data_IF_908037493599
#
_entry.id   IF_908037493599
#
_cell.length_a   1.000
_cell.length_b   1.000
_cell.length_c   1.000
_cell.angle_alpha   90.00
_cell.angle_beta   90.00
_cell.angle_gamma   90.00
#
_symmetry.space_group_name_H-M   'P 1'
#
loop_
_entity.id
_entity.type
_entity.pdbx_description
1 polymer ?
#
# COMPACT_ATOMS: atom_id res chain seq x y z
N UNK A 1 12.52 10.86 -39.20
CA UNK A 1 13.21 11.35 -38.28
C UNK A 1 13.33 12.81 -37.89
N UNK A 2 12.60 12.90 -36.66
CA UNK A 2 13.36 14.28 -36.08
C UNK A 2 12.47 13.64 -34.46
N UNK A 3 13.63 14.29 -33.74
CA UNK A 3 13.65 13.61 -32.41
C UNK A 3 13.09 15.50 -31.65
N UNK A 4 12.37 14.90 -30.96
CA UNK A 4 11.69 15.77 -30.17
C UNK A 4 10.98 15.98 -28.51
N UNK A 5 11.75 16.33 -27.33
CA UNK A 5 11.26 15.99 -26.04
C UNK A 5 9.93 15.69 -25.83
N UNK A 6 9.89 14.92 -25.09
CA UNK A 6 8.99 14.36 -23.98
C UNK A 6 7.53 14.31 -24.23
N UNK A 7 7.05 14.14 -25.63
CA UNK A 7 5.57 14.38 -25.26
C UNK A 7 5.11 12.69 -25.20
N UNK A 8 4.14 12.30 -24.13
CA UNK A 8 3.68 11.00 -24.37
C UNK A 8 3.21 11.21 -25.13
N UNK A 9 3.37 9.92 -26.11
CA UNK A 9 2.78 9.27 -27.89
C UNK A 9 1.34 9.03 -26.49
N UNK A 10 0.33 10.18 -27.95
CA UNK A 10 -1.01 10.08 -27.82
C UNK A 10 -1.68 9.60 -28.78
N UNK A 11 -2.56 7.93 -28.63
CA UNK A 11 -2.80 7.59 -30.16
C UNK A 11 -4.44 8.50 -29.75
N UNK A 12 -4.95 8.64 -31.11
CA UNK A 12 -5.87 9.33 -31.53
C UNK A 12 -7.06 8.36 -32.09
N UNK A 13 -8.18 7.17 -32.26
CA UNK A 13 -9.02 6.88 -32.43
C UNK A 13 -10.03 7.31 -33.27
N UNK A 14 -9.86 6.81 -34.14
CA UNK A 14 -11.07 7.16 -35.08
C UNK A 14 -12.12 6.17 -35.66
N UNK A 15 -13.17 6.45 -35.82
CA UNK A 15 -13.80 5.03 -36.39
C UNK A 15 -15.56 5.21 -36.82
N UNK A 16 -16.73 4.35 -36.85
CA UNK A 16 -18.03 4.47 -37.13
C UNK A 16 -18.56 4.86 -36.33
N UNK A 17 -18.36 4.09 -34.80
CA UNK A 17 -18.78 4.16 -33.33
C UNK A 17 -17.64 5.59 -32.57
N UNK A 18 -17.07 6.08 -33.68
CA UNK A 18 -16.13 7.44 -33.00
C UNK A 18 -15.82 8.74 -33.65
N UNK A 19 -17.55 9.37 -33.58
CA UNK A 19 -17.87 10.44 -34.45
C UNK A 19 -16.79 11.63 -34.70
N UNK A 20 -15.54 11.74 -33.71
CA UNK A 20 -14.67 12.91 -34.22
C UNK A 20 -13.51 11.82 -33.26
N UNK A 21 -12.17 12.19 -34.09
CA UNK A 21 -10.82 11.47 -33.87
C UNK A 21 -10.88 11.94 -32.04
N UNK A 22 -10.80 10.88 -31.35
CA UNK A 22 -10.83 11.42 -29.75
C UNK A 22 -9.28 11.04 -29.66
N UNK A 23 -8.55 11.73 -28.81
CA UNK A 23 -7.44 11.53 -27.91
C UNK A 23 -7.56 10.39 -26.93
N UNK A 24 -7.04 9.51 -26.82
CA UNK A 24 -6.84 8.16 -25.78
C UNK A 24 -5.86 8.45 -24.82
N UNK A 25 -6.30 8.36 -23.64
CA UNK A 25 -5.15 8.08 -22.97
C UNK A 25 -4.29 6.52 -22.82
N UNK A 26 -5.11 6.00 -23.37
CA UNK A 26 -3.82 4.43 -23.92
C UNK A 26 -2.59 4.64 -24.42
N UNK A 27 -2.10 3.72 -23.87
CA UNK A 27 -0.63 3.56 -24.69
C UNK A 27 -0.29 2.24 -25.45
N UNK A 28 -0.46 2.03 -26.68
CA UNK A 28 -0.10 0.70 -28.18
C UNK A 28 0.90 0.90 -28.34
N UNK A 29 1.25 -0.07 -28.89
CA UNK A 29 2.60 -0.84 -29.31
C UNK A 29 1.76 -1.39 -31.01
N UNK A 30 1.94 -0.92 -32.41
CA UNK A 30 1.04 -1.31 -33.25
C UNK A 30 2.22 -2.43 -33.76
N UNK A 31 1.39 -3.27 -33.72
CA UNK A 31 2.09 -4.74 -34.29
C UNK A 31 1.66 -4.93 -35.94
N UNK A 32 0.80 -4.49 -36.61
CA UNK A 32 0.88 -4.01 -38.04
C UNK A 32 -0.83 -3.20 -38.10
N UNK A 33 -0.99 -3.43 -39.25
CA UNK A 33 -2.23 -2.23 -39.74
C UNK A 33 -3.78 -3.15 -39.26
N UNK A 34 -3.51 -4.48 -38.54
CA UNK A 34 -4.75 -4.82 -37.87
C UNK A 34 -4.23 -4.95 -36.17
N UNK A 35 -3.67 -5.00 -35.92
CA UNK A 35 -2.95 -5.97 -34.31
C UNK A 35 -2.12 -4.66 -33.72
N UNK A 36 -2.69 -4.45 -32.58
CA UNK A 36 -1.51 -3.50 -31.64
C UNK A 36 -2.13 -4.31 -30.29
N UNK A 37 -0.59 -3.95 -29.55
CA UNK A 37 -0.76 -4.16 -27.89
C UNK A 37 -0.94 -2.79 -27.43
N UNK A 38 -1.86 -3.50 -26.38
CA UNK A 38 -2.73 -1.97 -25.51
C UNK A 38 -1.57 -2.67 -24.14
N UNK A 39 -0.77 -1.33 -24.40
CA UNK A 39 0.57 -1.18 -23.51
C UNK A 39 0.00 -1.43 -21.73
N UNK A 40 -1.94 0.05 -21.67
CA UNK A 40 -1.97 0.58 -20.54
C UNK A 40 -2.57 2.09 -20.63
N UNK A 41 -3.12 2.50 -19.87
CA UNK A 41 -2.82 3.96 -19.64
C UNK A 41 -1.65 4.80 -19.23
N UNK A 42 -1.27 6.08 -19.94
CA UNK A 42 -0.02 6.61 -20.24
C UNK A 42 0.38 6.60 -18.13
N UNK A 43 -0.30 7.11 -17.45
CA UNK A 43 -0.73 7.28 -15.80
C UNK A 43 0.26 6.21 -15.13
N UNK A 44 -0.28 4.71 -15.95
CA UNK A 44 -0.10 3.47 -15.66
C UNK A 44 1.34 2.94 -15.79
N UNK A 45 2.12 3.28 -16.76
CA UNK A 45 3.05 2.85 -17.36
C UNK A 45 4.18 2.76 -16.55
N UNK A 46 5.22 1.53 -16.99
CA UNK A 46 6.07 1.43 -15.82
C UNK A 46 7.46 1.07 -16.89
N UNK A 47 8.86 1.27 -16.44
CA UNK A 47 9.90 1.10 -17.99
C UNK A 47 10.64 0.49 -16.80
N UNK A 48 10.93 -1.20 -17.49
CA UNK A 48 11.95 -1.96 -16.23
C UNK A 48 12.85 -2.50 -17.57
N UNK A 49 14.25 -2.18 -17.51
CA UNK A 49 15.69 -2.49 -18.26
C UNK A 49 15.11 -2.41 -19.59
N UNK A 50 14.41 -1.07 -20.48
CA UNK A 50 14.28 -0.98 -22.14
C UNK A 50 12.87 -1.47 -22.43
N UNK A 51 11.89 -2.26 -21.35
CA UNK A 51 10.74 -2.49 -22.07
C UNK A 51 9.74 -2.03 -21.14
N UNK A 52 8.48 -2.20 -21.49
CA UNK A 52 6.88 -0.95 -21.07
C UNK A 52 6.43 -2.13 -20.94
N UNK A 53 5.54 -1.91 -19.89
CA UNK A 53 4.48 -2.41 -19.57
C UNK A 53 3.44 -1.40 -18.91
N UNK A 54 2.13 -1.50 -18.61
CA UNK A 54 1.48 -1.32 -16.97
C UNK A 54 1.35 -2.16 -15.71
N UNK A 55 1.17 -1.18 -15.34
CA UNK A 55 0.85 -1.90 -13.80
C UNK A 55 -0.51 -2.31 -14.06
N UNK A 56 -1.73 -2.15 -14.44
CA UNK A 56 -2.65 -2.67 -14.76
C UNK A 56 -2.49 -4.02 -15.47
N UNK A 57 -1.63 -4.49 -16.49
CA UNK A 57 -1.39 -5.36 -17.34
C UNK A 57 -0.99 -6.80 -16.39
N UNK A 58 0.41 -5.96 -16.02
CA UNK A 58 0.91 -7.32 -14.54
C UNK A 58 0.10 -7.62 -13.50
N UNK A 59 -1.16 -6.56 -12.57
CA UNK A 59 -1.29 -6.96 -11.66
C UNK A 59 -2.94 -7.98 -12.63
N UNK A 60 -3.25 -8.06 -13.69
CA UNK A 60 -4.00 -8.85 -14.29
C UNK A 60 -3.47 -10.26 -14.44
N UNK A 61 -2.55 -9.76 -14.60
CA UNK A 61 -1.84 -11.60 -14.69
C UNK A 61 -1.06 -12.30 -13.96
N UNK A 62 -1.23 -11.06 -12.55
CA UNK A 62 -1.17 -11.90 -11.55
C UNK A 62 -1.97 -12.32 -10.46
N UNK A 63 -2.87 -11.85 -10.92
CA UNK A 63 -4.73 -11.78 -10.28
C UNK A 63 -5.06 -13.20 -11.09
N UNK A 64 -4.82 -13.36 -12.10
CA UNK A 64 -5.17 -14.50 -13.24
C UNK A 64 -4.63 -16.30 -12.56
N UNK A 65 -3.48 -15.72 -11.77
CA UNK A 65 -3.07 -16.91 -11.16
C UNK A 65 -3.97 -17.54 -10.47
N UNK A 66 -4.45 -19.02 -10.50
CA UNK A 66 -5.66 -20.21 -9.79
C UNK A 66 -4.96 -19.97 -7.82
N UNK A 67 -5.35 -19.48 -7.13
CA UNK A 67 -4.70 -19.74 -5.63
C UNK A 67 -3.81 -17.85 -5.07
N UNK A 68 -3.85 -16.87 -5.88
CA UNK A 68 -4.15 -15.73 -5.50
C UNK A 68 -5.47 -14.86 -5.69
N UNK A 69 -5.70 -14.48 -4.59
CA UNK A 69 -7.04 -13.95 -4.19
C UNK A 69 -7.13 -12.48 -4.36
N UNK A 70 -5.61 -12.08 -4.24
CA UNK A 70 -5.74 -10.26 -4.61
C UNK A 70 -4.41 -10.09 -4.78
N UNK A 71 -3.90 -9.39 -5.31
CA UNK A 71 -2.27 -8.76 -5.85
C UNK A 71 -2.05 -7.70 -6.48
N UNK A 72 -1.12 -6.83 -6.02
CA UNK A 72 -0.56 -5.46 -6.85
C UNK A 72 0.93 -5.71 -6.95
N UNK A 73 0.69 -5.20 -8.04
CA UNK A 73 2.71 -4.78 -8.63
C UNK A 73 2.71 -3.46 -7.79
N UNK A 74 4.18 -3.19 -6.72
CA UNK A 74 4.32 -1.55 -6.59
C UNK A 74 6.06 -1.71 -7.47
N UNK A 75 6.38 -0.59 -7.96
CA UNK A 75 7.55 -0.21 -8.15
C UNK A 75 8.39 1.21 -7.06
N UNK A 76 9.21 0.65 -6.68
CA UNK A 76 10.15 1.83 -5.72
C UNK A 76 9.92 3.13 -6.90
N UNK A 77 10.02 4.42 -6.46
CA UNK A 77 10.44 5.71 -6.72
C UNK A 77 11.66 5.17 -7.22
N UNK A 78 12.71 6.47 -8.19
CA UNK A 78 13.73 5.88 -8.70
C UNK A 78 14.80 5.46 -7.75
N UNK A 79 15.41 4.32 -8.13
CA UNK A 79 16.67 4.09 -7.51
C UNK A 79 17.96 4.51 -7.93
N UNK A 80 19.05 5.58 -7.32
CA UNK A 80 19.97 5.60 -7.47
C UNK A 80 20.81 4.90 -8.49
N UNK A 81 20.66 4.02 -8.26
CA UNK A 81 21.77 2.92 -8.96
C UNK A 81 21.32 2.01 -10.61
N UNK A 82 20.05 2.69 -10.68
CA UNK A 82 19.59 2.31 -12.15
C UNK A 82 19.06 0.88 -12.01
N UNK A 83 17.81 0.56 -12.81
CA UNK A 83 16.82 -0.67 -12.85
C UNK A 83 15.98 -0.55 -11.15
N UNK A 84 15.22 0.06 -11.51
CA UNK A 84 13.87 0.08 -10.64
C UNK A 84 13.39 -1.46 -10.77
N UNK A 85 13.23 -2.09 -9.53
CA UNK A 85 12.70 -3.51 -9.96
C UNK A 85 11.32 -3.85 -8.95
N UNK A 86 10.50 -4.65 -9.92
CA UNK A 86 9.19 -4.56 -9.51
C UNK A 86 9.15 -5.52 -8.24
N UNK A 87 8.10 -4.93 -7.29
CA UNK A 87 7.85 -6.05 -5.63
C UNK A 87 6.73 -6.49 -6.72
N UNK A 88 6.11 -7.26 -5.85
CA UNK A 88 4.80 -7.99 -5.62
C UNK A 88 3.71 -8.05 -4.44
N UNK A 89 3.44 -7.48 -4.50
CA UNK A 89 1.85 -8.02 -2.76
C UNK A 89 0.83 -8.65 -3.12
N UNK A 90 1.08 -10.13 -2.39
CA UNK A 90 0.14 -10.61 -2.80
C UNK A 90 -0.70 -11.44 -1.31
N UNK A 91 -1.93 -11.58 -2.16
CA UNK A 91 -3.02 -12.71 -0.94
C UNK A 91 -3.31 -13.86 -2.11
N UNK A 92 -2.41 -14.69 -0.79
CA UNK A 92 -2.48 -16.21 -1.45
C UNK A 92 -2.12 -17.46 -0.39
N UNK A 93 -3.13 -17.43 0.54
CA UNK A 93 -3.14 -18.74 1.63
C UNK A 93 -3.00 -19.70 1.36
N UNK A 94 -2.85 -19.79 -0.17
CA UNK A 94 -2.23 -21.73 -0.48
C UNK A 94 -1.11 -21.58 -1.55
N UNK A 95 -0.26 -20.33 -2.17
CA UNK A 95 0.47 -20.53 -2.54
C UNK A 95 2.14 -19.74 -2.33
N UNK A 96 3.06 -20.12 -2.50
CA UNK A 96 4.24 -19.79 -1.65
C UNK A 96 5.04 -18.88 -2.90
N UNK A 97 5.51 -18.20 -2.60
CA UNK A 97 6.23 -16.95 -3.32
C UNK A 97 6.81 -17.36 -4.55
N UNK A 98 7.90 -18.75 -5.01
CA UNK A 98 8.09 -19.42 -5.96
C UNK A 98 7.24 -19.95 -6.83
N UNK A 99 5.93 -20.35 -6.36
CA UNK A 99 5.04 -20.59 -7.38
C UNK A 99 4.57 -19.43 -7.96
N UNK A 100 4.11 -18.70 -7.60
CA UNK A 100 3.67 -17.34 -7.67
C UNK A 100 4.54 -16.83 -9.16
N UNK A 101 5.97 -16.58 -8.67
CA UNK A 101 7.24 -16.50 -9.77
C UNK A 101 7.24 -17.63 -10.89
N UNK A 102 6.90 -18.69 -10.15
CA UNK A 102 6.92 -19.89 -11.49
C UNK A 102 5.82 -19.49 -12.48
N UNK A 103 4.30 -19.05 -11.69
CA UNK A 103 3.56 -18.64 -12.93
C UNK A 103 3.03 -17.76 -13.61
N UNK A 104 3.87 -16.44 -12.95
CA UNK A 104 4.18 -15.48 -13.55
C UNK A 104 4.97 -15.28 -15.08
N UNK A 105 6.21 -15.70 -15.13
CA UNK A 105 7.00 -16.56 -16.00
C UNK A 105 6.38 -16.67 -17.22
N UNK A 106 5.49 -17.41 -17.02
CA UNK A 106 4.75 -18.19 -18.27
C UNK A 106 3.78 -17.00 -18.71
N UNK A 107 3.51 -15.74 -18.11
CA UNK A 107 2.57 -15.14 -18.68
C UNK A 107 2.93 -13.47 -18.53
N UNK A 108 3.96 -12.94 -18.67
CA UNK A 108 4.97 -11.91 -18.37
C UNK A 108 5.96 -12.01 -18.65
N UNK A 109 6.89 -11.01 -19.53
CA UNK A 109 7.91 -10.65 -20.02
C UNK A 109 9.06 -11.17 -19.28
N UNK A 110 10.36 -11.41 -18.65
CA UNK A 110 11.12 -11.86 -17.48
C UNK A 110 11.28 -10.66 -16.87
N UNK A 111 11.69 -9.93 -17.68
CA UNK A 111 12.20 -8.18 -17.01
C UNK A 111 10.91 -7.66 -15.77
N UNK A 112 9.26 -7.80 -15.95
CA UNK A 112 8.60 -7.56 -14.98
C UNK A 112 8.48 -8.72 -14.13
N UNK A 113 8.78 -9.43 -14.29
CA UNK A 113 8.79 -10.96 -12.91
C UNK A 113 9.60 -10.15 -11.92
N UNK A 114 8.91 -10.70 -10.76
CA UNK A 114 9.35 -9.65 -9.95
C UNK A 114 10.44 -11.17 -9.27
N UNK A 115 11.21 -9.79 -8.35
CA UNK A 115 12.48 -10.77 -7.35
C UNK A 115 11.88 -11.08 -5.95
N UNK A 116 10.92 -10.26 -5.91
CA UNK A 116 10.26 -10.39 -4.45
C UNK A 116 9.21 -10.26 -4.43
N UNK A 117 8.47 -11.90 -4.06
CA UNK A 117 7.33 -11.53 -3.85
C UNK A 117 6.81 -11.28 -2.17
N UNK A 118 5.66 -10.39 -1.64
CA UNK A 118 5.67 -10.45 -0.23
C UNK A 118 4.04 -10.77 -0.06
N UNK A 119 4.22 -11.65 0.87
CA UNK A 119 2.49 -12.45 1.06
C UNK A 119 2.43 -11.25 2.22
N UNK A 120 0.68 -10.43 2.11
CA UNK A 120 0.13 -9.65 2.77
C UNK A 120 -1.08 -10.01 3.38
N UNK A 121 -1.80 -9.93 4.22
CA UNK A 121 -2.60 -10.56 4.54
C UNK A 121 -4.27 -10.03 3.90
N UNK A 122 -4.00 -8.58 3.42
CA UNK A 122 -4.79 -7.78 2.62
C UNK A 122 -3.90 -6.32 1.78
N UNK A 123 -4.33 -5.69 0.71
CA UNK A 123 -4.17 -5.02 0.08
C UNK A 123 -5.01 -3.79 0.83
N UNK A 124 -4.47 -2.71 1.14
CA UNK A 124 -5.40 -1.41 1.14
C UNK A 124 -6.54 -0.62 0.40
N UNK A 125 -7.50 -1.28 -0.19
CA UNK A 125 -8.17 -1.42 -1.24
C UNK A 125 -9.68 -0.64 -0.42
N UNK A 126 -10.04 0.31 -1.03
CA UNK A 126 -11.21 1.11 -0.65
C UNK A 126 -12.35 0.16 -0.56
N UNK A 127 -13.50 1.00 -0.43
CA UNK A 127 -14.64 0.17 0.20
C UNK A 127 -15.09 -0.17 -1.63
N UNK A 128 -15.11 0.59 -2.58
CA UNK A 128 -15.16 0.50 -4.12
C UNK A 128 -14.13 -0.65 -4.70
N UNK A 129 -13.35 -1.45 -3.82
CA UNK A 129 -12.44 -2.04 -3.94
C UNK A 129 -11.28 -1.62 -5.46
N UNK A 130 -11.08 -0.46 -5.05
CA UNK A 130 -10.12 0.60 -5.56
C UNK A 130 -8.90 0.15 -4.55
N UNK A 131 -7.61 0.25 -5.59
CA UNK A 131 -6.14 0.69 -4.80
C UNK A 131 -5.64 1.74 -5.22
N UNK A 132 -5.57 2.80 -4.74
CA UNK A 132 -5.00 4.07 -5.38
C UNK A 132 -3.74 3.67 -4.94
N UNK A 133 -2.95 4.96 -6.11
CA UNK A 133 -1.30 5.05 -5.76
C UNK A 133 -1.13 5.60 -4.53
N UNK A 134 -1.33 5.81 -4.29
CA UNK A 134 -0.88 6.37 -2.50
C UNK A 134 -1.16 5.95 -1.48
N UNK A 135 -2.52 4.80 -1.37
CA UNK A 135 -2.19 4.20 -0.38
C UNK A 135 -1.85 2.73 -0.87
N UNK A 136 -1.15 2.26 -1.99
CA UNK A 136 0.16 1.25 -2.35
C UNK A 136 1.29 1.49 -1.84
N UNK A 137 1.65 2.97 -2.25
CA UNK A 137 2.72 3.64 -1.58
C UNK A 137 2.88 3.44 -0.26
N UNK A 138 1.97 3.73 0.19
CA UNK A 138 2.50 3.91 1.68
C UNK A 138 2.69 2.63 2.65
N UNK A 139 1.72 1.91 2.11
CA UNK A 139 1.45 0.47 2.56
C UNK A 139 3.15 -0.44 1.97
N UNK A 140 3.54 -0.20 0.87
CA UNK A 140 4.88 -0.92 0.36
C UNK A 140 5.82 -0.53 1.66
N UNK A 141 5.80 0.78 1.35
CA UNK A 141 6.96 1.15 2.57
C UNK A 141 6.63 0.44 3.99
N UNK A 142 5.61 0.63 4.25
CA UNK A 142 5.53 0.11 5.10
C UNK A 142 5.74 -1.51 5.64
N UNK A 143 5.01 -2.12 4.68
CA UNK A 143 5.56 -3.50 4.40
C UNK A 143 6.88 -3.94 4.24
N UNK A 144 7.79 -2.82 3.36
CA UNK A 144 9.22 -2.83 3.43
C UNK A 144 10.19 -2.50 4.14
N UNK A 145 10.14 -1.39 5.12
CA UNK A 145 10.77 -0.75 6.13
C UNK A 145 11.24 -1.78 7.08
N UNK A 146 12.71 -1.32 7.03
CA UNK A 146 13.53 -1.29 8.06
C UNK A 146 13.43 -1.53 9.25
N UNK A 147 14.26 -2.05 10.13
CA UNK A 147 13.01 -1.67 11.98
C UNK A 147 12.93 -0.71 12.68
N UNK A 148 14.57 0.60 12.10
CA UNK A 148 14.33 1.60 12.38
C UNK A 148 13.74 2.72 11.70
N UNK A 149 13.24 2.59 10.64
CA UNK A 149 12.97 2.99 9.59
C UNK A 149 11.52 4.13 9.86
N UNK A 150 11.02 5.36 10.19
CA UNK A 150 9.83 5.90 10.20
C UNK A 150 8.65 4.84 9.07
N UNK A 151 7.70 4.84 9.85
CA UNK A 151 6.47 4.49 9.24
C UNK A 151 5.55 5.58 8.87
N UNK A 152 4.66 5.91 8.25
CA UNK A 152 3.72 6.98 7.99
C UNK A 152 2.63 6.09 6.84
N UNK A 153 1.29 6.22 7.57
CA UNK A 153 0.10 5.60 7.46
C UNK A 153 -0.80 6.80 7.11
N UNK A 154 -1.72 6.74 5.81
CA UNK A 154 -2.71 7.92 6.31
C UNK A 154 -4.01 6.91 6.51
N UNK A 155 -4.87 7.45 7.38
CA UNK A 155 -6.82 7.15 8.07
C UNK A 155 -7.30 8.14 7.27
N UNK A 156 -8.53 7.52 6.92
CA UNK A 156 -9.86 8.39 6.93
C UNK A 156 -10.57 7.79 7.70
N UNK A 157 -10.99 8.77 9.30
CA UNK A 157 -12.74 8.63 9.40
C UNK A 157 -13.73 8.65 8.91
N UNK A 158 -14.16 7.49 8.84
CA UNK A 158 -15.49 7.94 8.04
C UNK A 158 -16.91 8.90 8.61
N UNK A 159 -17.40 9.67 8.00
CA UNK A 159 -18.14 10.52 8.53
C UNK A 159 -19.54 9.86 9.58
N UNK A 160 -19.73 8.70 8.61
CA UNK A 160 -20.89 7.95 9.68
C UNK A 160 -20.35 6.33 10.00
N UNK A 161 -19.05 6.99 10.44
CA UNK A 161 -18.51 5.99 11.89
C UNK A 161 -19.35 5.92 13.10
N UNK A 162 -19.67 4.17 13.51
CA UNK A 162 -20.65 4.47 14.97
C UNK A 162 -19.92 5.16 16.11
N UNK A 163 -19.10 5.62 16.46
CA UNK A 163 -18.52 5.93 17.46
C UNK A 163 -18.98 7.41 17.52
N UNK A 164 -19.67 8.10 16.24
CA UNK A 164 -19.87 9.27 16.59
C UNK A 164 -21.82 9.23 16.33
N UNK A 165 -22.82 8.27 16.48
CA UNK A 165 -23.69 8.10 16.57
C UNK A 165 -24.44 8.36 17.78
N UNK A 166 -24.73 9.01 18.51
CA UNK A 166 -25.08 9.70 19.89
C UNK A 166 -23.82 9.89 20.93
N UNK A 167 -22.87 10.02 20.07
CA UNK A 167 -21.95 10.74 20.72
C UNK A 167 -21.44 12.36 20.95
N UNK A 168 -21.33 12.88 21.61
CA UNK A 168 -21.07 14.17 22.33
C UNK A 168 -22.52 14.88 21.13
N UNK A 169 -23.69 15.06 21.13
CA UNK A 169 -24.96 15.70 20.95
C UNK A 169 -24.16 16.99 20.60
N UNK A 170 -24.41 17.64 19.25
CA UNK A 170 -23.48 18.63 18.81
C UNK A 170 -22.22 19.30 18.40
N UNK A 171 -21.71 18.19 18.94
CA UNK A 171 -19.95 17.85 19.05
C UNK A 171 -19.42 16.77 18.89
N UNK A 172 -19.60 15.75 17.64
CA UNK A 172 -19.13 14.88 17.15
C UNK A 172 -17.79 14.81 17.32
N UNK A 173 -17.31 13.70 18.25
CA UNK A 173 -15.91 13.55 18.27
C UNK A 173 -15.12 11.88 18.43
N UNK A 174 -14.23 11.47 17.91
CA UNK A 174 -13.54 10.42 18.05
C UNK A 174 -12.93 9.89 19.32
N UNK A 175 -13.73 8.63 20.32
CA UNK A 175 -12.82 8.68 21.29
C UNK A 175 -11.80 8.41 21.48
N UNK A 176 -10.54 8.81 22.67
CA UNK A 176 -9.54 8.58 21.94
C UNK A 176 -8.74 6.84 22.43
N UNK A 177 -9.66 6.12 23.01
CA UNK A 177 -9.66 5.00 22.76
C UNK A 177 -9.69 4.15 21.66
N UNK A 178 -10.32 4.74 20.12
CA UNK A 178 -10.74 4.20 19.28
C UNK A 178 -9.33 4.94 18.24
N UNK A 179 -9.01 6.17 18.62
CA UNK A 179 -7.84 6.17 17.51
C UNK A 179 -6.61 5.56 18.54
N UNK A 180 -6.93 5.01 19.30
CA UNK A 180 -5.58 3.98 20.13
C UNK A 180 -5.39 2.98 19.32
N UNK A 181 -7.05 2.26 19.17
CA UNK A 181 -7.35 0.99 18.32
C UNK A 181 -6.86 1.31 16.73
N UNK A 182 -6.98 1.97 16.18
CA UNK A 182 -6.28 2.30 14.77
C UNK A 182 -4.89 2.51 14.77
N UNK A 183 -4.50 3.07 15.73
CA UNK A 183 -2.85 3.27 15.74
C UNK A 183 -2.31 1.47 15.82
N UNK A 184 -3.01 0.51 16.84
CA UNK A 184 -2.66 -0.42 17.02
C UNK A 184 -2.91 -1.53 15.92
N UNK A 185 -3.81 -0.84 14.99
CA UNK A 185 -3.82 -1.83 13.83
C UNK A 185 -3.00 -1.37 12.75
N UNK A 186 -2.65 -0.22 12.50
CA UNK A 186 -1.23 0.61 11.68
C UNK A 186 0.07 -0.49 12.28
N UNK A 187 0.27 -0.71 13.41
CA UNK A 187 1.42 -1.62 14.34
C UNK A 187 1.72 -2.73 13.56
N UNK A 188 0.37 -3.46 13.50
CA UNK A 188 -0.27 -4.68 12.99
C UNK A 188 0.32 -4.94 11.89
N UNK A 189 -0.11 -4.28 11.04
CA UNK A 189 0.39 -4.08 9.47
C UNK A 189 1.39 -3.85 8.82
N UNK A 190 2.40 -3.40 10.04
CA UNK A 190 4.01 -3.37 9.96
C UNK A 190 5.00 -4.29 10.14
N UNK A 191 5.26 -5.16 9.68
CA UNK A 191 6.35 -6.24 10.24
C UNK A 191 7.05 -6.04 10.57
N UNK A 192 7.94 -4.80 10.65
CA UNK A 192 9.18 -4.39 11.62
C UNK A 192 8.53 -4.09 13.10
N UNK A 193 7.44 -3.36 12.70
CA UNK A 193 7.05 -3.12 14.21
C UNK A 193 6.39 -4.23 14.92
N UNK A 194 5.95 -5.28 14.51
CA UNK A 194 5.50 -6.85 14.90
C UNK A 194 6.54 -7.32 15.54
N UNK A 195 8.15 -7.40 14.35
CA UNK A 195 9.19 -8.06 14.94
C UNK A 195 9.63 -7.39 16.60
N UNK A 196 9.61 -5.99 16.34
CA UNK A 196 9.92 -5.28 17.48
C UNK A 196 9.40 -5.28 18.99
N UNK A 197 7.66 -4.93 18.46
CA UNK A 197 7.33 -4.93 19.96
C UNK A 197 6.66 -6.38 20.26
N UNK A 198 6.46 -7.55 18.95
CA UNK A 198 5.55 -8.58 19.66
C UNK A 198 4.40 -8.39 19.44
N UNK A 199 3.54 -9.58 19.70
CA UNK A 199 2.29 -9.50 19.11
C UNK A 199 0.85 -8.98 19.64
N UNK A 200 1.51 -8.87 21.12
CA UNK A 200 0.74 -8.06 22.19
C UNK A 200 1.49 -6.50 22.88
N UNK A 201 1.38 -5.80 22.10
CA UNK A 201 2.31 -4.91 22.39
C UNK A 201 1.47 -3.97 23.74
N UNK A 202 2.40 -3.50 24.68
CA UNK A 202 1.81 -2.74 25.84
C UNK A 202 1.62 -1.35 25.34
N UNK A 203 0.58 -0.31 25.77
CA UNK A 203 0.68 1.41 25.58
C UNK A 203 1.40 1.95 26.55
N UNK A 204 2.40 2.28 26.42
CA UNK A 204 3.16 3.03 27.87
C UNK A 204 2.86 3.94 28.64
N UNK A 205 2.70 4.88 27.23
CA UNK A 205 1.96 6.39 27.80
C UNK A 205 0.94 6.81 26.06
N UNK A 206 0.13 7.71 26.54
CA UNK A 206 -0.38 8.36 25.40
C UNK A 206 -0.98 9.65 25.82
N UNK A 207 -1.23 10.67 24.83
CA UNK A 207 -1.77 12.01 25.16
C UNK A 207 -2.51 12.32 24.23
N UNK A 208 -4.08 12.67 24.75
CA UNK A 208 -4.72 13.23 23.87
C UNK A 208 -4.68 14.95 23.62
N UNK A 209 -4.17 15.32 22.35
CA UNK A 209 -3.88 17.20 22.24
C UNK A 209 -4.70 17.76 21.60
N UNK A 210 -5.62 17.19 20.99
CA UNK A 210 -7.12 17.59 20.23
C UNK A 210 -8.29 16.98 19.73
N UNK A 211 -9.14 17.13 19.70
CA UNK A 211 -10.42 16.19 19.57
C UNK A 211 -10.16 16.14 17.15
N UNK A 212 -10.52 14.57 17.45
CA UNK A 212 -10.75 14.29 15.77
C UNK A 212 -12.38 14.38 15.62
N UNK A 213 -12.50 15.10 14.71
CA UNK A 213 -14.11 15.42 14.11
C UNK A 213 -14.58 14.22 12.98
N UNK A 214 -15.38 13.65 12.68
CA UNK A 214 -15.91 13.14 11.59
C UNK A 214 -15.67 13.57 10.21
N UNK A 215 -15.20 12.60 9.42
CA UNK A 215 -14.70 13.06 7.94
C UNK A 215 -13.11 13.70 8.43
N UNK A 216 -12.28 13.59 9.22
CA UNK A 216 -10.93 13.68 9.73
C UNK A 216 -10.11 12.78 8.74
N UNK A 217 -9.52 13.80 8.08
CA UNK A 217 -7.72 12.16 7.42
C UNK A 217 -6.36 12.81 8.29
N UNK A 218 -6.51 11.68 8.72
CA UNK A 218 -5.24 11.44 9.95
C UNK A 218 -3.50 10.94 9.38
N UNK A 219 -2.55 11.67 9.48
CA UNK A 219 -1.90 10.86 9.56
C UNK A 219 -1.59 10.45 10.81
N UNK A 220 -0.75 8.68 10.39
CA UNK A 220 -0.02 8.35 11.75
C UNK A 220 1.12 8.04 11.46
N UNK A 221 2.22 8.69 12.69
CA UNK A 221 3.40 8.25 11.97
C UNK A 221 3.96 7.40 13.09
N UNK A 222 4.66 6.47 12.90
CA UNK A 222 5.26 5.28 13.91
C UNK A 222 6.80 5.70 13.96
N UNK A 223 7.66 5.87 14.95
CA UNK A 223 8.72 6.20 15.54
C UNK A 223 9.63 5.60 15.56
N UNK A 224 10.22 4.43 15.33
CA UNK A 224 11.09 3.01 15.73
C UNK A 224 11.99 3.94 17.05
N UNK A 225 12.27 3.47 18.46
CA UNK A 225 13.30 3.88 19.06
C UNK A 225 14.18 3.03 18.97
N UNK A 226 16.09 3.95 18.64
CA UNK A 226 16.97 2.91 19.15
C UNK A 226 17.27 2.13 20.52
N UNK A 227 18.22 1.25 20.27
CA UNK A 227 18.50 0.99 21.68
C UNK A 227 17.82 -0.23 22.69
N UNK A 228 18.31 -0.36 23.86
CA UNK A 228 17.67 -1.69 24.82
C UNK A 228 16.33 -1.60 24.90
N UNK A 229 15.23 -0.37 24.67
CA UNK A 229 14.15 -0.35 25.39
C UNK A 229 13.49 0.00 24.00
N UNK A 230 13.83 -0.99 22.89
CA UNK A 230 12.76 -1.10 21.93
C UNK A 230 11.37 -0.45 21.53
N UNK A 231 11.21 0.41 21.85
CA UNK A 231 9.85 1.05 21.99
C UNK A 231 9.67 1.73 20.16
N UNK A 232 8.45 1.99 20.39
CA UNK A 232 7.86 2.65 19.24
C UNK A 232 7.05 3.98 19.55
N UNK A 233 7.45 5.27 19.14
CA UNK A 233 6.49 6.59 19.47
C UNK A 233 5.70 6.62 18.64
N UNK A 234 4.75 6.97 18.59
CA UNK A 234 3.55 6.95 17.34
C UNK A 234 2.97 8.66 17.80
N UNK A 235 2.62 9.65 16.66
CA UNK A 235 2.21 10.71 16.69
C UNK A 235 0.98 10.99 15.48
N UNK A 236 -0.57 11.22 15.87
CA UNK A 236 -1.52 11.23 15.01
C UNK A 236 -1.47 12.29 14.81
N UNK A 237 -1.54 13.21 13.36
CA UNK A 237 -2.04 14.69 13.15
C UNK A 237 -3.27 14.82 12.14
N UNK A 238 -3.81 15.85 12.02
CA UNK A 238 -4.95 16.35 11.35
C UNK A 238 -4.03 17.27 10.73
N UNK A 239 -3.46 17.58 9.25
CA UNK A 239 -3.01 18.91 9.33
C UNK A 239 -1.57 19.03 9.52
N UNK A 240 -1.51 20.24 10.50
CA UNK A 240 -0.33 20.71 11.58
C UNK A 240 -0.44 20.34 12.51
N UNK A 241 -1.74 20.10 12.91
CA UNK A 241 -2.06 19.81 14.42
C UNK A 241 -2.09 18.24 15.01
N UNK A 242 -1.07 17.97 16.00
CA UNK A 242 -1.44 16.68 16.77
C UNK A 242 -2.98 16.70 17.38
N UNK A 243 -3.06 15.20 17.26
CA UNK A 243 -4.69 15.15 17.78
C UNK A 243 -4.23 14.56 18.85
N UNK A 244 -2.98 13.15 18.54
CA UNK A 244 -2.63 12.48 19.75
C UNK A 244 -1.15 12.01 19.44
N UNK A 245 -0.57 11.56 20.66
CA UNK A 245 0.93 11.02 20.71
C UNK A 245 0.90 10.40 22.15
N UNK A 246 1.74 9.24 21.98
CA UNK A 246 2.25 7.75 22.82
C UNK A 246 3.28 7.44 22.68
N UNK A 247 3.40 6.36 23.39
CA UNK A 247 4.57 5.27 23.20
C UNK A 247 4.09 4.26 23.43
N UNK A 248 4.30 2.70 22.60
CA UNK A 248 4.49 1.47 22.62
C UNK A 248 5.59 0.80 22.96
N UNK A 249 5.62 -0.05 23.78
CA UNK A 249 6.88 -0.84 24.71
C UNK A 249 6.43 -2.73 23.71
N UNK A 250 7.33 -3.11 23.79
CA UNK A 250 6.83 -5.00 24.04
C UNK A 250 5.97 -5.15 25.04
N UNK A 251 5.32 -6.31 24.81
CA UNK A 251 4.79 -6.91 25.93
C UNK A 251 5.31 -7.56 26.94
N UNK A 252 4.45 -7.72 27.43
CA UNK A 252 5.39 -8.89 28.73
C UNK A 252 4.59 -9.93 28.28
N UNK A 253 5.85 -11.36 27.81
CA UNK A 253 5.98 -12.34 27.35
C UNK A 253 4.58 -13.04 28.50
N UNK A 254 3.93 -13.96 28.11
CA UNK A 254 2.37 -14.48 29.07
C UNK A 254 3.55 -15.28 30.15
N UNK A 255 3.37 -15.72 31.04
CA UNK A 255 4.52 -16.74 31.86
C UNK A 255 4.01 -18.07 30.98
N UNK A 256 4.69 -18.78 30.63
CA UNK A 256 4.37 -20.30 30.18
C UNK A 256 3.58 -20.75 31.31
N UNK A 257 2.47 -22.02 30.86
CA UNK A 257 1.75 -22.11 31.65
C UNK A 257 2.71 -23.15 33.02
N UNK A 258 2.55 -23.10 33.83
CA UNK A 258 3.05 -23.96 34.84
C UNK A 258 2.43 -25.45 34.70
N UNK A 259 3.57 -26.56 34.20
CA UNK A 259 3.16 -27.65 34.11
C UNK A 259 2.38 -28.29 35.16
N UNK A 260 1.30 -28.93 35.41
CA UNK A 260 1.18 -29.68 36.38
C UNK A 260 1.34 -30.65 36.14
N UNK A 261 2.22 -31.04 37.89
CA UNK A 261 2.93 -32.60 38.09
C UNK A 261 1.66 -33.45 38.13
#
# INVERSE_FOLDING_TARGET
>A
VSEGTGAAERFVFEGDFIPQPTPMADVLELLDDRRFRLLGRSNDLIHVAGKRSSLGHLNYHLNSIAGVDDGAFWLPDEQADGVVRPVAFVVAPTLGAAEVVAALRQRVESVFVPRRVVHVASLPREGTGKLTARALREFALAQLAGDDTPVRVTHEVPVDHPAFAGHFPGQPLLPGALLVAEVTEVLRRVPAMVARLGPAPTLAAVKFLAPVRPGAELLVELLPESGAARGVRFEVRQGDTVAASGRWVAGASAPAPAGSR
#
